data_IF_148069881667
#
_entry.id   IF_148069881667
#
_cell.length_a   1.000
_cell.length_b   1.000
_cell.length_c   1.000
_cell.angle_alpha   90.00
_cell.angle_beta   90.00
_cell.angle_gamma   90.00
#
_symmetry.space_group_name_H-M   'P 1'
#
loop_
_entity.id
_entity.type
_entity.pdbx_description
1 polymer ?
#
# COMPACT_ATOMS: atom_id res chain seq x y z
N UNK A 1 -13.57 27.08 9.77
CA UNK A 1 -12.04 26.34 9.47
C UNK A 1 -11.89 25.10 9.57
N UNK A 2 -11.35 24.81 8.30
CA UNK A 2 -11.08 23.43 8.20
C UNK A 2 -9.74 23.53 8.60
N UNK A 3 -9.18 22.30 9.12
CA UNK A 3 -9.56 20.81 8.78
C UNK A 3 -8.05 20.16 8.83
N UNK A 4 -6.88 20.11 9.81
CA UNK A 4 -6.04 19.53 9.89
C UNK A 4 -5.92 18.03 10.89
N UNK A 5 -6.86 17.07 9.93
CA UNK A 5 -6.24 15.44 10.63
C UNK A 5 -5.55 15.00 9.77
N UNK A 6 -4.34 14.50 10.07
CA UNK A 6 -3.41 13.62 10.38
C UNK A 6 -2.94 12.82 8.70
N UNK A 7 -2.54 13.78 8.16
CA UNK A 7 -1.58 13.32 7.07
C UNK A 7 -0.09 12.87 7.39
N UNK A 8 0.31 11.68 6.72
CA UNK A 8 1.24 11.25 7.52
C UNK A 8 2.32 11.74 8.15
N UNK A 9 3.11 11.12 9.17
CA UNK A 9 3.85 12.24 10.42
C UNK A 9 5.42 12.35 9.79
N UNK A 10 5.61 13.28 9.18
CA UNK A 10 7.09 13.35 8.55
C UNK A 10 7.38 15.01 9.16
N UNK A 11 8.90 14.74 10.08
CA UNK A 11 9.51 15.64 10.36
C UNK A 11 10.42 16.38 9.91
N UNK A 12 10.25 17.99 9.81
CA UNK A 12 11.33 18.71 9.41
C UNK A 12 12.27 19.40 10.11
N UNK A 13 13.00 20.05 9.74
CA UNK A 13 14.19 20.76 10.53
C UNK A 13 14.44 22.01 9.97
N UNK A 14 14.12 22.85 10.13
CA UNK A 14 14.07 24.43 9.92
C UNK A 14 15.55 24.72 9.91
N UNK A 15 16.17 25.48 8.63
CA UNK A 15 17.41 24.75 8.32
C UNK A 15 18.43 26.82 8.78
N UNK A 16 17.24 27.40 9.54
CA UNK A 16 17.03 29.51 9.58
C UNK A 16 17.47 29.08 11.32
N UNK A 17 16.97 28.24 11.73
CA UNK A 17 16.89 28.13 13.15
C UNK A 17 17.40 27.04 14.23
N UNK A 18 17.82 25.40 12.81
CA UNK A 18 17.50 24.13 13.53
C UNK A 18 16.11 23.73 14.45
N UNK A 19 14.74 24.58 14.58
CA UNK A 19 13.42 23.79 15.32
C UNK A 19 13.34 23.14 14.32
N UNK A 20 12.94 22.13 15.07
CA UNK A 20 12.56 20.76 14.59
C UNK A 20 10.49 20.70 14.92
N UNK A 21 9.82 20.67 13.35
CA UNK A 21 8.82 21.21 13.00
C UNK A 21 8.22 19.70 12.65
N UNK A 22 6.42 19.68 12.88
CA UNK A 22 5.72 18.67 12.08
C UNK A 22 5.16 19.60 10.85
N UNK A 23 5.05 19.06 9.91
CA UNK A 23 4.01 19.42 8.96
C UNK A 23 3.17 20.55 8.72
N UNK A 24 2.32 20.57 10.06
CA UNK A 24 1.29 21.58 10.51
C UNK A 24 1.94 22.65 10.86
N UNK A 25 3.15 22.76 12.22
CA UNK A 25 3.70 23.99 12.30
C UNK A 25 4.47 24.63 12.05
N UNK A 26 4.74 23.99 10.49
CA UNK A 26 5.65 24.99 10.00
C UNK A 26 4.96 26.37 9.36
N UNK A 27 3.66 26.61 8.79
CA UNK A 27 3.09 27.96 8.36
C UNK A 27 3.22 28.55 9.89
N UNK A 28 2.97 28.03 10.75
CA UNK A 28 3.17 29.11 12.14
C UNK A 28 4.50 29.24 12.34
N UNK A 29 5.20 28.67 12.25
CA UNK A 29 6.82 28.89 12.21
C UNK A 29 7.00 29.69 11.62
N UNK A 30 6.79 29.53 9.90
CA UNK A 30 7.61 30.75 9.38
C UNK A 30 7.17 32.42 9.74
N UNK A 31 5.47 32.18 10.17
CA UNK A 31 4.77 33.67 9.90
C UNK A 31 5.52 34.02 11.48
N UNK A 32 6.31 33.38 12.79
CA UNK A 32 6.18 34.02 13.92
C UNK A 32 7.77 33.84 14.62
N UNK A 33 8.75 32.77 13.93
CA UNK A 33 9.52 32.57 14.66
C UNK A 33 10.96 33.11 13.16
N UNK A 34 10.68 32.36 12.00
CA UNK A 34 11.50 32.69 10.88
C UNK A 34 10.61 33.12 9.85
N UNK A 35 10.93 34.15 9.67
CA UNK A 35 10.05 34.96 8.34
C UNK A 35 11.20 35.37 6.82
N UNK A 36 12.41 35.22 7.01
CA UNK A 36 13.07 35.40 5.73
C UNK A 36 13.36 34.02 5.77
N UNK A 37 14.08 33.08 6.81
CA UNK A 37 14.11 31.64 6.15
C UNK A 37 12.90 30.33 5.73
N UNK A 38 12.67 30.18 4.74
CA UNK A 38 11.83 29.62 4.60
C UNK A 38 12.38 28.21 3.42
N UNK A 39 13.19 27.57 4.44
CA UNK A 39 13.91 26.37 4.05
C UNK A 39 13.99 25.35 5.17
N UNK A 40 13.22 24.08 5.26
CA UNK A 40 13.65 23.10 5.26
C UNK A 40 13.51 21.90 5.12
N UNK A 41 14.27 21.06 6.06
CA UNK A 41 15.00 19.77 5.35
C UNK A 41 14.21 18.77 6.22
N UNK A 42 13.89 17.74 5.88
CA UNK A 42 13.53 16.52 5.75
C UNK A 42 14.35 15.93 7.18
N UNK A 43 13.81 15.60 8.00
CA UNK A 43 15.14 14.85 8.95
C UNK A 43 14.90 12.96 8.68
N UNK A 44 14.20 12.25 8.14
CA UNK A 44 14.02 11.18 7.68
C UNK A 44 14.88 10.74 6.66
N UNK A 45 14.60 11.70 5.14
CA UNK A 45 15.31 11.65 4.10
C UNK A 45 16.07 12.14 3.61
N UNK A 46 16.33 13.73 4.48
CA UNK A 46 17.18 14.71 4.77
C UNK A 46 17.14 15.43 3.06
N UNK A 47 15.97 15.64 2.46
CA UNK A 47 15.85 15.76 1.43
C UNK A 47 15.62 17.66 1.99
N UNK A 48 15.95 18.67 0.88
CA UNK A 48 15.58 19.93 1.22
C UNK A 48 14.50 20.49 0.70
N UNK A 49 13.93 21.49 1.40
CA UNK A 49 12.44 21.48 0.78
C UNK A 49 12.21 23.16 0.90
N UNK A 50 12.19 24.34 -0.03
CA UNK A 50 12.12 25.85 -0.22
C UNK A 50 11.00 26.06 -0.10
N UNK A 51 10.76 27.24 0.03
CA UNK A 51 9.02 27.54 0.62
C UNK A 51 8.09 27.00 0.87
N UNK A 52 7.02 26.83 -0.02
CA UNK A 52 5.45 25.50 0.22
C UNK A 52 6.08 23.65 -0.22
N UNK A 53 7.43 24.22 -0.87
CA UNK A 53 7.51 22.82 -1.70
C UNK A 53 7.55 21.35 -0.40
N UNK A 54 7.64 21.64 0.69
CA UNK A 54 7.63 20.62 1.83
C UNK A 54 5.87 20.09 1.91
N UNK A 55 4.79 20.89 1.84
CA UNK A 55 3.52 20.29 1.81
C UNK A 55 3.00 19.60 0.88
N UNK A 56 3.74 18.72 -0.49
CA UNK A 56 3.55 17.77 -0.95
C UNK A 56 4.12 16.63 -0.62
N UNK A 57 5.34 16.65 0.48
CA UNK A 57 6.00 15.61 1.27
C UNK A 57 5.32 15.00 1.90
N UNK A 58 4.70 14.31 1.48
CA UNK A 58 3.46 12.88 2.71
C UNK A 58 4.51 11.61 3.03
N UNK A 59 5.14 11.05 2.17
CA UNK A 59 6.04 10.32 2.69
C UNK A 59 7.08 10.03 2.29
N UNK A 60 8.02 9.99 3.29
CA UNK A 60 9.53 9.91 3.43
C UNK A 60 9.73 8.70 2.15
N UNK A 61 11.11 8.80 1.25
CA UNK A 61 11.98 7.39 0.41
C UNK A 61 12.48 6.96 1.35
N UNK A 62 12.29 5.35 0.64
CA UNK A 62 12.86 4.44 1.44
C UNK A 62 14.40 4.72 2.15
N UNK A 63 15.13 4.10 2.74
CA UNK A 63 17.01 3.88 3.39
C UNK A 63 17.17 3.27 1.80
N UNK A 64 16.52 2.27 1.65
CA UNK A 64 17.70 1.61 0.35
C UNK A 64 17.38 2.32 -0.91
N UNK A 65 16.44 3.40 -1.42
CA UNK A 65 16.03 4.26 -2.62
C UNK A 65 17.12 5.76 -2.21
N UNK A 66 17.50 5.70 -0.70
CA UNK A 66 18.24 7.06 -0.96
C UNK A 66 19.86 6.72 -0.85
N UNK A 67 20.18 5.98 -0.50
CA UNK A 67 21.94 5.07 -0.69
C UNK A 67 21.95 4.11 -1.81
N UNK A 68 20.87 3.79 -2.36
CA UNK A 68 20.75 3.25 -3.79
C UNK A 68 21.41 3.95 -4.91
N UNK A 69 22.42 4.09 -5.57
CA UNK A 69 22.52 4.64 -6.71
C UNK A 69 21.71 4.99 -8.03
N UNK A 70 22.25 5.38 -9.21
CA UNK A 70 21.57 5.66 -10.37
C UNK A 70 20.83 4.21 -10.73
N UNK A 71 21.56 2.90 -10.22
CA UNK A 71 20.89 1.61 -10.39
C UNK A 71 20.51 0.56 -9.20
N UNK A 72 19.28 1.63 -8.84
CA UNK A 72 18.31 1.12 -7.59
C UNK A 72 17.30 0.00 -8.56
N UNK A 73 17.56 -1.02 -8.72
CA UNK A 73 16.41 -2.18 -9.10
C UNK A 73 16.02 -2.75 -7.60
N UNK A 74 15.04 -2.42 -7.29
CA UNK A 74 14.08 -2.32 -6.40
C UNK A 74 14.41 -3.76 -6.03
N UNK A 75 14.49 -4.47 -4.62
CA UNK A 75 14.85 -5.69 -4.68
C UNK A 75 13.39 -6.22 -4.72
N UNK A 76 13.02 -7.27 -5.77
CA UNK A 76 12.02 -8.70 -6.20
C UNK A 76 11.39 -8.65 -4.23
N UNK A 77 10.24 -7.63 -3.94
CA UNK A 77 10.08 -7.81 -2.76
C UNK A 77 10.03 -6.58 -1.51
N UNK A 78 10.43 -5.61 -2.21
CA UNK A 78 10.18 -4.66 -1.51
C UNK A 78 8.98 -3.71 -1.10
N UNK A 79 8.28 -4.19 -2.29
CA UNK A 79 6.83 -3.50 -2.52
C UNK A 79 5.53 -5.05 -2.35
N UNK A 80 6.49 -6.32 -1.39
CA UNK A 80 5.22 -7.22 -1.42
C UNK A 80 4.09 -7.06 -0.73
N UNK A 81 4.27 -6.16 0.62
CA UNK A 81 2.93 -5.76 1.25
C UNK A 81 2.29 -4.91 0.61
N UNK A 82 2.76 -3.73 -0.40
CA UNK A 82 1.44 -3.31 -0.97
C UNK A 82 0.79 -3.75 -2.22
N UNK A 83 1.56 -4.30 -3.30
CA UNK A 83 1.31 -5.68 -4.01
C UNK A 83 -0.15 -6.00 -3.49
N UNK A 84 0.09 -6.82 -2.17
CA UNK A 84 -0.81 -7.90 -1.52
C UNK A 84 -1.87 -7.31 -1.43
N UNK A 85 -1.83 -5.38 -0.87
CA UNK A 85 -2.84 -4.61 -0.65
C UNK A 85 -3.45 -4.92 -1.96
N UNK A 86 -3.00 -4.37 -3.15
CA UNK A 86 -3.87 -3.33 -4.35
C UNK A 86 -4.15 -5.31 -4.76
N UNK A 87 -3.58 -6.56 -4.84
CA UNK A 87 -4.09 -7.43 -5.52
C UNK A 87 -5.79 -7.89 -4.51
N UNK A 88 -5.13 -7.47 -3.34
CA UNK A 88 -6.83 -8.33 -2.57
C UNK A 88 -7.68 -7.13 -2.49
N UNK A 89 -7.41 -5.64 -3.16
CA UNK A 89 -8.50 -4.66 -3.25
C UNK A 89 -9.08 -4.87 -4.97
N UNK A 90 -8.35 -5.82 -6.25
CA UNK A 90 -8.50 -6.12 -6.95
C UNK A 90 -9.41 -6.95 -7.06
N UNK A 91 -9.20 -8.11 -6.26
CA UNK A 91 -10.04 -9.45 -5.61
C UNK A 91 -11.63 -8.99 -5.09
N UNK A 92 -11.55 -8.06 -4.44
CA UNK A 92 -12.87 -7.71 -3.76
C UNK A 92 -13.49 -6.76 -5.26
N UNK A 93 -12.84 -6.23 -5.83
CA UNK A 93 -13.64 -5.63 -6.89
C UNK A 93 -14.40 -6.52 -7.96
N UNK A 94 -13.31 -7.56 -8.43
CA UNK A 94 -14.00 -8.63 -9.22
C UNK A 94 -15.06 -9.62 -8.37
N UNK A 95 -15.10 -9.63 -7.24
CA UNK A 95 -16.60 -10.41 -6.37
C UNK A 95 -17.37 -9.55 -6.41
N UNK A 96 -17.31 -8.16 -6.35
CA UNK A 96 -18.59 -7.42 -6.92
C UNK A 96 -19.29 -7.53 -7.99
N UNK A 97 -17.85 -7.80 -9.50
CA UNK A 97 -18.46 -7.64 -10.40
C UNK A 97 -19.44 -9.13 -10.74
N UNK A 98 -18.47 -10.33 -9.88
CA UNK A 98 -19.33 -11.74 -9.65
C UNK A 98 -20.53 -11.60 -9.47
N UNK A 99 -20.83 -10.85 -8.36
CA UNK A 99 -22.26 -10.85 -7.04
C UNK A 99 -23.20 -10.01 -8.20
N UNK A 100 -22.78 -9.36 -9.54
CA UNK A 100 -23.85 -8.67 -10.04
C UNK A 100 -25.63 -8.57 -10.15
N UNK A 101 -25.54 -10.21 -10.27
CA UNK A 101 -27.08 -11.12 -9.98
C UNK A 101 -27.25 -11.03 -8.66
N UNK A 102 -27.11 -10.84 -7.12
CA UNK A 102 -27.35 -11.04 -5.74
C UNK A 102 -27.18 -9.53 -5.23
N UNK A 103 -28.08 -8.90 -5.22
CA UNK A 103 -28.83 -7.09 -4.89
C UNK A 103 -27.57 -7.39 -3.35
N UNK A 104 -27.54 -8.23 -2.62
CA UNK A 104 -27.95 -7.72 -1.11
C UNK A 104 -26.42 -8.31 -0.98
N UNK A 105 -25.71 -9.06 -1.67
CA UNK A 105 -24.10 -9.12 -1.72
C UNK A 105 -23.18 -8.38 -2.56
N UNK A 106 -23.71 -7.80 -3.52
CA UNK A 106 -23.19 -6.61 -4.51
C UNK A 106 -23.25 -5.78 -3.54
N UNK A 107 -24.25 -5.04 -2.70
CA UNK A 107 -24.42 -3.88 -2.29
C UNK A 107 -23.66 -4.02 -1.09
N UNK A 108 -23.23 -5.09 -0.22
CA UNK A 108 -22.51 -5.20 1.21
C UNK A 108 -20.75 -4.83 0.25
N UNK A 109 -20.59 -5.83 -0.72
CA UNK A 109 -19.29 -5.69 -1.44
C UNK A 109 -18.79 -3.90 -1.97
N UNK A 110 -20.24 -3.26 -2.59
CA UNK A 110 -19.35 -1.98 -2.72
C UNK A 110 -18.89 -1.19 -1.36
N UNK A 111 -20.06 -1.71 0.07
CA UNK A 111 -19.51 -0.71 1.03
C UNK A 111 -18.14 -0.70 1.72
N UNK A 112 -17.51 -2.50 1.35
CA UNK A 112 -16.53 -3.28 1.97
C UNK A 112 -15.37 -1.86 0.76
N UNK A 113 -15.63 -2.08 -0.55
CA UNK A 113 -14.76 -1.39 -1.31
C UNK A 113 -14.70 -0.17 -1.08
N UNK A 114 -15.24 0.40 -0.46
CA UNK A 114 -14.96 1.93 0.67
C UNK A 114 -14.47 1.93 1.20
N UNK A 115 -13.93 1.25 1.98
CA UNK A 115 -12.99 1.32 3.53
C UNK A 115 -11.96 1.03 3.29
N UNK A 116 -10.64 1.78 3.73
CA UNK A 116 -9.53 2.07 3.77
C UNK A 116 -8.56 0.95 3.91
N UNK A 117 -9.26 0.42 4.67
CA UNK A 117 -8.48 -1.08 5.29
C UNK A 117 -9.75 -2.38 5.80
N UNK A 118 -9.68 -3.06 4.53
CA UNK A 118 -10.44 -4.60 4.46
C UNK A 118 -9.41 -5.35 4.93
N UNK A 119 -9.94 -5.79 6.20
CA UNK A 119 -9.39 -7.29 6.72
C UNK A 119 -9.14 -8.66 5.97
N UNK A 120 -7.51 -9.26 5.91
CA UNK A 120 -7.37 -10.40 5.23
C UNK A 120 -7.94 -11.40 5.46
N UNK A 121 -8.53 -11.65 6.79
CA UNK A 121 -8.50 -12.81 7.79
C UNK A 121 -10.03 -12.82 8.26
N UNK A 122 -10.01 -14.05 7.44
CA UNK A 122 -12.41 -14.58 7.84
C UNK A 122 -12.69 -13.69 8.93
N UNK A 123 -12.08 -14.23 10.58
CA UNK A 123 -12.94 -14.05 11.70
C UNK A 123 -12.52 -12.25 11.81
N UNK A 124 -11.83 -11.44 11.11
CA UNK A 124 -11.56 -10.44 11.14
C UNK A 124 -12.14 -9.40 10.47
N UNK A 125 -12.31 -10.00 9.10
CA UNK A 125 -13.05 -9.74 8.09
C UNK A 125 -15.11 -9.55 8.55
N UNK A 126 -15.04 -11.21 9.39
CA UNK A 126 -16.50 -10.86 9.85
C UNK A 126 -16.58 -10.03 11.22
N UNK A 127 -16.09 -10.07 12.02
CA UNK A 127 -16.01 -9.19 12.95
C UNK A 127 -15.99 -7.66 12.51
N UNK A 128 -15.64 -7.13 11.34
CA UNK A 128 -15.25 -5.83 10.60
C UNK A 128 -16.65 -5.78 9.65
N UNK A 129 -17.32 -6.70 8.86
CA UNK A 129 -18.48 -6.05 8.20
C UNK A 129 -19.60 -6.30 9.72
N UNK A 130 -19.62 -6.91 10.97
CA UNK A 130 -20.90 -7.26 11.94
C UNK A 130 -20.03 -6.15 12.99
N UNK A 131 -19.50 -4.81 12.82
CA UNK A 131 -19.39 -3.96 13.82
C UNK A 131 -19.11 -2.59 12.74
N UNK A 132 -18.23 -2.31 11.43
CA UNK A 132 -18.16 -1.86 11.11
C UNK A 132 -19.37 -1.10 10.03
N UNK A 133 -19.71 -2.09 9.36
CA UNK A 133 -20.82 -2.50 8.26
C UNK A 133 -22.34 -2.69 8.49
N UNK A 134 -22.29 -3.03 10.25
CA UNK A 134 -23.24 -3.35 10.88
C UNK A 134 -24.40 -4.09 10.36
N UNK A 135 -23.61 -4.81 9.20
CA UNK A 135 -24.35 -5.98 8.74
C UNK A 135 -23.85 -7.21 9.75
N UNK A 136 -25.13 -7.87 10.19
CA UNK A 136 -25.42 -9.53 11.00
C UNK A 136 -25.62 -10.42 10.45
N UNK A 137 -26.16 -10.90 9.27
CA UNK A 137 -26.47 -11.77 8.56
C UNK A 137 -25.53 -12.71 8.03
N UNK A 138 -25.37 -13.13 8.92
CA UNK A 138 -23.92 -14.58 8.87
C UNK A 138 -23.80 -15.24 7.59
N UNK A 139 -24.69 -15.78 6.70
CA UNK A 139 -25.10 -16.21 5.61
C UNK A 139 -24.50 -15.19 4.43
N UNK A 140 -24.61 -13.52 4.74
CA UNK A 140 -24.26 -12.78 3.78
C UNK A 140 -22.70 -12.35 3.63
N UNK A 141 -22.33 -12.49 5.01
CA UNK A 141 -21.06 -12.06 5.34
C UNK A 141 -20.13 -13.45 4.65
N UNK A 142 -20.77 -14.69 4.81
CA UNK A 142 -19.67 -15.71 4.37
C UNK A 142 -19.81 -15.78 2.89
N UNK A 143 -20.96 -15.58 2.33
CA UNK A 143 -21.32 -15.66 1.19
C UNK A 143 -20.46 -14.50 0.38
N UNK A 144 -20.25 -13.60 0.90
CA UNK A 144 -19.30 -11.80 0.45
C UNK A 144 -17.80 -12.50 0.55
N UNK A 145 -17.65 -13.21 1.67
CA UNK A 145 -16.19 -13.72 1.79
C UNK A 145 -15.41 -15.00 1.08
N UNK A 146 -16.79 -15.97 0.08
CA UNK A 146 -16.15 -17.17 -0.05
C UNK A 146 -15.70 -16.33 -1.92
N UNK A 147 -16.92 -15.59 -2.19
CA UNK A 147 -16.96 -14.56 -3.94
C UNK A 147 -15.49 -14.19 -3.64
N UNK A 148 -15.06 -13.28 -2.73
CA UNK A 148 -13.75 -12.65 -2.62
C UNK A 148 -12.50 -13.50 -2.79
N UNK A 149 -12.77 -14.76 -1.49
CA UNK A 149 -11.38 -16.07 -1.68
C UNK A 149 -11.33 -16.62 -2.89
N UNK A 150 -12.53 -17.01 -3.85
CA UNK A 150 -12.97 -17.68 -5.00
C UNK A 150 -11.98 -16.62 -6.21
N UNK A 151 -11.94 -15.66 -6.59
CA UNK A 151 -11.27 -14.87 -7.15
C UNK A 151 -9.52 -14.51 -6.78
N UNK A 152 -9.39 -15.04 -5.49
CA UNK A 152 -8.30 -15.56 -4.53
C UNK A 152 -7.63 -16.35 -5.47
N UNK A 153 -7.86 -17.33 -5.35
CA UNK A 153 -7.74 -18.90 -5.75
C UNK A 153 -7.31 -18.59 -7.47
N UNK A 154 -8.02 -17.76 -8.36
CA UNK A 154 -7.63 -17.89 -9.80
C UNK A 154 -6.96 -16.66 -10.22
N UNK A 155 -6.48 -15.80 -9.26
CA UNK A 155 -5.22 -14.90 -9.42
C UNK A 155 -3.59 -15.81 -9.41
N UNK A 156 -3.69 -16.71 -8.68
CA UNK A 156 -2.35 -17.71 -7.88
C UNK A 156 -2.15 -18.44 -9.50
N UNK A 157 -3.00 -19.13 -10.02
CA UNK A 157 -2.66 -20.04 -10.58
C UNK A 157 -2.05 -19.17 -12.09
N UNK A 158 -2.25 -18.19 -12.63
CA UNK A 158 -1.53 -17.32 -13.57
C UNK A 158 -0.06 -16.93 -13.58
N UNK A 159 0.31 -17.00 -12.28
CA UNK A 159 1.61 -16.64 -11.67
C UNK A 159 2.88 -17.63 -11.61
N UNK A 160 2.43 -18.92 -12.02
CA UNK A 160 3.29 -19.97 -11.72
C UNK A 160 4.56 -20.11 -13.66
N UNK A 161 5.24 -20.09 -13.17
CA UNK A 161 5.86 -20.09 -14.36
C UNK A 161 5.86 -21.74 -15.01
N UNK A 162 5.52 -22.17 -16.12
CA UNK A 162 5.48 -23.78 -16.49
C UNK A 162 6.61 -24.60 -16.07
N UNK A 163 6.62 -25.51 -15.30
CA UNK A 163 6.98 -26.98 -14.50
C UNK A 163 8.11 -26.84 -16.09
N UNK A 164 9.76 -26.64 -15.69
CA UNK A 164 10.79 -27.33 -16.70
C UNK A 164 10.82 -28.79 -16.55
N UNK A 165 10.78 -29.53 -17.80
CA UNK A 165 10.40 -30.49 -17.83
C UNK A 165 11.95 -31.29 -17.30
N UNK A 166 11.89 -32.72 -16.50
CA UNK A 166 13.43 -32.67 -16.29
C UNK A 166 13.81 -33.57 -17.90
N UNK A 167 14.93 -33.04 -18.03
CA UNK A 167 15.74 -33.23 -19.23
C UNK A 167 16.89 -34.28 -18.84
N UNK A 168 16.27 -35.72 -18.63
CA UNK A 168 17.19 -37.12 -18.37
C UNK A 168 17.53 -37.05 -19.79
N UNK A 169 18.76 -37.37 -20.06
CA UNK A 169 19.51 -37.99 -21.17
C UNK A 169 20.94 -38.12 -21.11
N UNK A 170 21.31 -39.31 -20.95
CA UNK A 170 22.82 -39.45 -21.13
C UNK A 170 22.53 -40.28 -22.70
N UNK A 171 24.02 -39.81 -23.20
CA UNK A 171 24.61 -40.78 -23.86
C UNK A 171 26.36 -40.14 -24.27
N UNK A 172 26.90 -41.18 -24.00
CA UNK A 172 28.77 -41.64 -24.44
C UNK A 172 29.14 -40.89 -25.69
N UNK A 173 30.41 -40.61 -25.85
CA UNK A 173 31.21 -41.03 -26.59
C UNK A 173 32.18 -40.24 -27.10
N UNK A 174 33.38 -40.57 -26.52
CA UNK A 174 34.78 -40.37 -27.08
C UNK A 174 35.78 -39.45 -28.00
N UNK A 175 37.31 -39.22 -27.76
CA UNK A 175 38.30 -39.50 -28.87
C UNK A 175 38.90 -37.93 -29.06
N UNK A 176 40.31 -37.92 -28.82
CA UNK A 176 41.11 -36.95 -29.30
C UNK A 176 41.12 -36.10 -30.73
N UNK A 177 41.96 -35.51 -29.96
CA UNK A 177 43.32 -34.43 -30.37
C UNK A 177 44.81 -34.15 -29.45
#
# INVERSE_FOLDING_TARGET
VTGAEGEGMVFFSCNACGDSLKKNQVEKHYATKCRQGKSLSCIDCSKEFWGEEYNQHTKCISEEEKYSGKNYVPKAGANKGEQKQNQWVEQVQAAIDGAKSDKNIHQLLQKIKDCPNIPRKQAKFKNFVKNSLRVHQERWIDQAWDLIMKHAGQANAVNEPPPEKPVNGAHEGQSKA
#
